data_IF_015955002106
#
_entry.id   IF_015955002106
#
_cell.length_a   1.000
_cell.length_b   1.000
_cell.length_c   1.000
_cell.angle_alpha   90.00
_cell.angle_beta   90.00
_cell.angle_gamma   90.00
#
_symmetry.space_group_name_H-M   'P 1'
#
loop_
_entity.id
_entity.type
_entity.pdbx_description
1 polymer ?
#
# COMPACT_ATOMS: atom_id res chain seq x y z
N UNK A 1 -2.16 -17.53 -8.93
CA UNK A 1 -1.28 -16.60 -9.29
C UNK A 1 -0.69 -15.89 -8.66
N UNK A 2 0.39 -15.52 -8.12
CA UNK A 2 1.08 -14.47 -7.66
C UNK A 2 1.03 -13.37 -8.51
N UNK A 3 -0.10 -12.51 -8.19
CA UNK A 3 -0.25 -10.77 -8.44
C UNK A 3 1.60 -10.51 -8.92
N UNK A 4 2.31 -10.37 -10.01
CA UNK A 4 3.67 -9.67 -9.75
C UNK A 4 3.39 -8.20 -9.70
N UNK A 5 2.83 -7.75 -8.82
CA UNK A 5 2.94 -6.00 -8.77
C UNK A 5 4.46 -5.75 -8.76
N UNK A 6 4.62 -5.08 -10.20
CA UNK A 6 5.89 -4.82 -10.32
C UNK A 6 6.57 -3.54 -9.21
N UNK A 7 7.69 -3.35 -8.70
CA UNK A 7 8.28 -2.68 -7.99
C UNK A 7 8.41 -1.31 -8.57
N UNK A 8 8.59 0.05 -8.04
CA UNK A 8 8.54 1.37 -8.27
C UNK A 8 9.32 2.06 -7.61
N UNK A 9 9.88 2.88 -8.37
CA UNK A 9 11.37 3.72 -8.05
C UNK A 9 11.05 5.21 -7.78
N UNK A 10 9.60 5.91 -7.59
CA UNK A 10 9.98 7.38 -7.96
C UNK A 10 8.09 7.72 -6.85
N UNK A 11 7.95 8.58 -6.34
CA UNK A 11 7.00 9.12 -5.69
C UNK A 11 6.04 9.53 -6.75
N UNK A 12 6.13 10.18 -8.03
CA UNK A 12 5.25 10.21 -8.74
C UNK A 12 4.66 9.09 -9.45
N UNK A 13 5.48 7.78 -9.26
CA UNK A 13 4.91 6.73 -9.88
C UNK A 13 4.19 5.70 -8.70
N UNK A 14 4.60 5.86 -7.42
CA UNK A 14 3.43 5.62 -6.32
C UNK A 14 1.73 6.35 -6.39
N UNK A 15 2.20 7.55 -6.53
CA UNK A 15 0.79 8.51 -6.92
C UNK A 15 0.41 8.11 -8.20
N UNK A 16 0.78 7.90 -8.99
CA UNK A 16 -0.34 7.41 -10.32
C UNK A 16 -0.95 6.15 -9.94
N UNK A 17 -0.16 4.88 -9.15
CA UNK A 17 -1.07 4.08 -8.82
C UNK A 17 -2.22 4.16 -7.84
N UNK A 18 -1.68 5.22 -7.15
CA UNK A 18 -3.40 5.74 -6.22
C UNK A 18 -4.41 6.41 -6.71
N UNK A 19 -3.87 7.12 -8.04
CA UNK A 19 -4.90 7.72 -8.41
C UNK A 19 -5.80 6.56 -9.77
N UNK A 20 -5.51 5.50 -9.53
CA UNK A 20 -6.43 4.51 -10.47
C UNK A 20 -7.44 4.01 -9.63
N UNK A 21 -6.97 3.99 -8.44
CA UNK A 21 -8.33 4.16 -7.10
C UNK A 21 -9.05 5.22 -6.31
N UNK A 22 -8.91 6.63 -6.79
CA UNK A 22 -9.83 7.75 -6.49
C UNK A 22 -10.88 7.55 -6.55
N UNK A 23 -11.80 6.89 -7.22
CA UNK A 23 -12.99 6.91 -7.08
C UNK A 23 -13.48 5.45 -6.58
N UNK A 24 -12.87 4.87 -5.95
CA UNK A 24 -12.73 3.98 -5.24
C UNK A 24 -13.33 3.95 -3.48
N UNK A 25 -12.51 5.16 -3.00
CA UNK A 25 -11.93 4.86 -1.70
C UNK A 25 -12.61 6.97 -0.93
N UNK A 26 -12.36 7.26 -0.41
CA UNK A 26 -13.03 8.53 0.18
C UNK A 26 -12.16 9.62 -0.25
N UNK A 27 -12.19 10.53 -0.21
CA UNK A 27 -10.61 11.96 0.10
C UNK A 27 -9.99 11.98 0.91
N UNK A 28 -10.81 11.50 2.28
CA UNK A 28 -10.01 10.94 3.71
C UNK A 28 -8.84 9.60 3.60
N UNK A 29 -9.41 8.79 3.31
CA UNK A 29 -8.56 7.48 2.57
C UNK A 29 -7.30 7.48 1.78
N UNK A 30 -8.07 8.26 0.44
CA UNK A 30 -6.68 9.26 -0.74
C UNK A 30 -5.54 9.82 -0.24
N UNK A 31 -6.30 11.34 0.75
CA UNK A 31 -5.14 11.56 1.72
C UNK A 31 -4.29 11.13 2.38
N UNK A 32 -5.14 9.93 3.20
CA UNK A 32 -4.01 9.24 4.22
C UNK A 32 -3.16 8.51 3.60
N UNK A 33 -3.48 7.67 2.42
CA UNK A 33 -2.84 6.90 1.29
C UNK A 33 -1.35 7.71 1.14
N UNK A 34 -1.65 9.18 0.62
CA UNK A 34 -0.87 9.86 -0.18
C UNK A 34 0.10 9.90 0.85
N UNK A 35 -0.60 10.48 1.99
CA UNK A 35 0.95 11.09 2.91
C UNK A 35 1.55 9.79 3.69
N UNK A 36 0.77 8.62 3.58
CA UNK A 36 1.89 7.44 3.75
C UNK A 36 2.70 7.08 2.69
N UNK A 37 2.78 7.33 1.23
CA UNK A 37 3.46 7.67 -0.11
C UNK A 37 4.55 8.42 0.25
N UNK A 38 4.48 9.71 0.59
CA UNK A 38 5.42 10.87 1.19
C UNK A 38 6.27 10.48 2.10
N UNK A 39 5.55 9.86 3.14
CA UNK A 39 6.41 9.67 4.53
C UNK A 39 7.63 8.54 3.78
N UNK A 40 7.15 7.41 3.70
CA UNK A 40 8.22 6.41 2.77
C UNK A 40 9.27 7.07 1.85
N UNK A 41 8.46 7.71 0.93
CA UNK A 41 9.90 8.67 -0.42
C UNK A 41 10.89 9.23 0.45
N UNK A 42 10.13 10.09 1.72
CA UNK A 42 11.73 10.70 2.81
C UNK A 42 12.61 9.91 2.56
N UNK A 43 12.20 8.30 3.04
CA UNK A 43 13.33 6.96 3.41
C UNK A 43 13.68 6.39 1.94
N UNK A 44 13.80 7.17 0.85
CA UNK A 44 13.78 6.45 -0.44
C UNK A 44 13.02 5.04 -0.81
N UNK A 45 12.17 4.72 -0.05
CA UNK A 45 10.64 4.15 -0.03
C UNK A 45 9.86 4.27 -1.32
N UNK A 46 9.37 3.04 -2.10
CA UNK A 46 8.02 3.77 -2.87
C UNK A 46 7.10 2.59 -3.33
N UNK A 47 6.34 2.63 -2.64
CA UNK A 47 4.79 1.74 -2.69
C UNK A 47 4.29 1.78 -3.64
N UNK A 48 4.55 0.08 -4.29
CA UNK A 48 3.74 -0.32 -5.38
C UNK A 48 2.34 -0.93 -5.23
N UNK A 49 1.96 -1.49 -5.49
CA UNK A 49 0.38 -1.29 -6.37
C UNK A 49 -0.07 -2.29 -5.43
N UNK A 50 0.76 -3.18 -4.32
CA UNK A 50 0.11 -4.53 -3.43
C UNK A 50 -0.08 -3.78 -2.50
N UNK A 51 1.15 -3.10 -2.09
CA UNK A 51 1.02 -1.51 -0.71
C UNK A 51 -0.36 -0.95 -0.63
N UNK A 52 -0.40 -0.15 -1.80
CA UNK A 52 -1.39 0.57 -1.78
C UNK A 52 -3.38 -0.20 -1.83
N UNK A 53 -2.86 -1.08 -2.54
CA UNK A 53 -4.27 -2.05 -2.27
C UNK A 53 -4.72 -2.55 -0.91
N UNK A 54 -3.71 -2.68 -0.12
CA UNK A 54 -3.13 -3.38 1.07
C UNK A 54 -3.81 -2.04 1.99
N UNK A 55 -3.34 -0.99 1.77
CA UNK A 55 -3.80 0.36 2.76
C UNK A 55 -4.89 0.63 1.99
N UNK A 56 -5.47 0.42 1.62
CA UNK A 56 -7.12 0.06 0.86
C UNK A 56 -7.70 -0.41 1.91
N UNK A 57 -7.28 -1.89 1.55
CA UNK A 57 -8.37 -2.49 2.70
C UNK A 57 -8.03 -2.36 3.86
N UNK A 58 -6.82 -2.01 4.44
CA UNK A 58 -7.18 -1.38 5.82
C UNK A 58 -8.14 -0.29 5.90
N UNK A 59 -8.16 0.50 5.50
CA UNK A 59 -9.02 1.68 5.83
C UNK A 59 -10.53 1.48 5.29
N UNK A 60 -10.55 0.28 4.96
CA UNK A 60 -12.24 -0.01 4.49
C UNK A 60 -12.13 -1.20 5.78
N UNK A 61 -11.65 -1.66 6.80
CA UNK A 61 -11.77 -2.47 7.79
C UNK A 61 -11.81 -3.83 6.94
N UNK A 62 -11.80 -4.39 5.95
CA UNK A 62 -11.62 -5.09 5.39
C UNK A 62 -10.58 -6.76 5.55
N UNK A 63 -9.06 -6.04 6.17
CA UNK A 63 -8.48 -6.85 7.35
C UNK A 63 -8.11 -5.96 7.87
N UNK A 64 -6.69 -6.29 8.99
CA UNK A 64 -6.15 -5.29 9.98
C UNK A 64 -4.57 -5.41 9.60
N UNK A 65 -3.96 -4.13 10.06
CA UNK A 65 -2.13 -4.28 9.32
C UNK A 65 -1.97 -5.61 10.78
N UNK A 66 -2.19 -6.03 11.73
CA UNK A 66 -1.40 -6.90 12.19
C UNK A 66 -1.81 -8.37 11.46
N UNK A 67 -2.72 -8.86 10.85
CA UNK A 67 -3.05 -9.81 9.98
C UNK A 67 -2.38 -10.02 8.82
N UNK A 68 -2.08 -8.58 8.37
CA UNK A 68 -0.84 -8.76 6.96
C UNK A 68 0.53 -8.68 7.96
N UNK A 69 0.95 -8.47 8.71
CA UNK A 69 2.02 -8.40 9.21
C UNK A 69 2.44 -9.58 9.44
N UNK A 70 1.69 -10.55 10.65
CA UNK A 70 1.69 -12.19 10.98
C UNK A 70 1.51 -13.10 9.64
N UNK A 71 0.89 -12.35 8.53
CA UNK A 71 1.25 -13.32 7.29
C UNK A 71 2.35 -13.24 7.14
N UNK A 72 3.19 -11.81 6.47
CA UNK A 72 4.33 -12.27 6.19
C UNK A 72 5.59 -12.54 6.87
N UNK A 73 5.65 -12.65 8.55
CA UNK A 73 5.69 -12.88 9.15
C UNK A 73 6.02 -14.33 8.65
N UNK A 74 4.85 -15.05 8.54
CA UNK A 74 4.64 -16.48 8.59
C UNK A 74 5.23 -16.88 7.07
N UNK A 75 5.40 -15.73 5.99
CA UNK A 75 5.73 -16.38 4.82
C UNK A 75 7.48 -16.20 4.39
N UNK A 76 8.14 -15.62 5.33
CA UNK A 76 9.67 -15.74 5.88
C UNK A 76 9.72 -16.54 6.67
N UNK A 77 8.86 -17.11 7.21
CA UNK A 77 9.59 -18.23 8.22
C UNK A 77 10.08 -17.94 9.94
N UNK A 78 9.19 -16.35 10.41
CA UNK A 78 9.61 -15.74 11.49
C UNK A 78 8.62 -16.27 12.87
N UNK A 79 8.06 -17.05 12.38
CA UNK A 79 6.63 -17.71 12.99
C UNK A 79 5.43 -18.58 12.44
#
# INVERSE_FOLDING_TARGET
MIEEYPEVYSFEESIKILDKYKNKITQEQYNSIKSNIGNFAIEDMYLNEKDILTSIRILKGETTADEKIKKLKKEWGLI
#
